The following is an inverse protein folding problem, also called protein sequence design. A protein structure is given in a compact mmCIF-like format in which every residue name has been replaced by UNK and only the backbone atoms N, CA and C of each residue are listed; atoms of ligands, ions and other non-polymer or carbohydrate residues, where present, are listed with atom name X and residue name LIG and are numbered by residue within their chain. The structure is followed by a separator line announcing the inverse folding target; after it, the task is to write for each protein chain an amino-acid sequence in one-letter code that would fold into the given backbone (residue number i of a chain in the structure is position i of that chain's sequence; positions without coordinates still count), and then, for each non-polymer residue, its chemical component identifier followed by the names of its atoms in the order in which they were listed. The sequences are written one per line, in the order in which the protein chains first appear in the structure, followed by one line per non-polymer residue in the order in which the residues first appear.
data_IF_713515144431
#
_entry.id   IF_713515144431
#
_cell.length_a   1.000
_cell.length_b   1.000
_cell.length_c   1.000
_cell.angle_alpha   90.00
_cell.angle_beta   90.00
_cell.angle_gamma   90.00
#
_symmetry.space_group_name_H-M   'P 1'
#
loop_
_entity.id
_entity.type
_entity.pdbx_description
1 polymer ?
#
# COMPACT_ATOMS: atom_id res chain seq x y z
N UNK A 1 16.59 11.27 20.93
CA UNK A 1 15.16 11.58 20.61
C UNK A 1 14.32 11.06 21.82
N UNK A 2 13.56 12.43 22.57
CA UNK A 2 11.63 11.61 22.51
C UNK A 2 11.13 10.93 22.16
N UNK A 3 10.67 10.11 22.62
CA UNK A 3 9.34 9.30 21.91
C UNK A 3 8.30 9.92 21.08
N UNK A 4 8.06 10.93 22.33
CA UNK A 4 6.72 11.60 21.88
C UNK A 4 6.59 12.59 20.95
N UNK A 5 8.11 13.04 20.61
CA UNK A 5 8.50 13.72 19.32
C UNK A 5 8.36 13.18 18.34
N UNK A 6 8.94 12.12 18.15
CA UNK A 6 8.45 10.82 17.56
C UNK A 6 7.23 10.80 16.71
N UNK A 7 6.24 10.40 17.22
CA UNK A 7 4.95 9.58 17.37
C UNK A 7 4.26 11.38 17.01
N UNK A 8 4.39 12.51 16.96
CA UNK A 8 3.99 13.31 16.55
C UNK A 8 4.51 13.78 14.95
N UNK A 9 5.67 13.24 15.08
CA UNK A 9 6.31 13.58 13.55
C UNK A 9 6.09 12.53 12.71
N UNK A 10 5.05 11.40 12.82
CA UNK A 10 5.11 10.35 11.88
C UNK A 10 3.39 10.86 12.15
N UNK A 11 3.08 11.19 12.64
CA UNK A 11 1.37 12.05 12.39
C UNK A 11 1.57 12.58 11.55
N UNK A 12 2.35 13.71 11.42
CA UNK A 12 1.93 14.91 10.76
C UNK A 12 2.71 14.38 8.86
N UNK A 13 3.33 13.97 9.18
CA UNK A 13 3.89 12.64 7.83
C UNK A 13 2.26 12.36 6.88
N UNK A 14 1.77 11.51 7.57
CA UNK A 14 0.68 11.42 7.45
C UNK A 14 -1.06 12.04 7.16
N UNK A 15 -0.69 13.54 7.74
CA UNK A 15 -1.76 14.53 7.43
C UNK A 15 -0.75 15.10 6.65
N UNK A 16 0.38 15.43 6.77
CA UNK A 16 0.69 16.14 5.66
C UNK A 16 -0.14 15.74 3.70
N UNK A 17 0.45 13.85 3.96
CA UNK A 17 -0.29 13.06 2.63
C UNK A 17 -1.85 13.04 2.52
N UNK A 18 -2.60 13.15 3.54
CA UNK A 18 -4.10 13.25 3.13
C UNK A 18 -4.49 14.76 2.79
N UNK A 19 -3.63 16.07 3.51
CA UNK A 19 -4.00 17.17 2.50
C UNK A 19 -3.87 17.30 1.92
N UNK A 20 -2.75 16.69 1.12
CA UNK A 20 -2.46 16.64 -0.18
C UNK A 20 -3.32 15.85 -1.39
N UNK A 21 -3.48 14.95 -0.96
CA UNK A 21 -5.00 14.14 -1.42
C UNK A 21 -5.89 15.12 -1.83
N UNK A 22 -6.40 15.12 -0.32
CA UNK A 22 -7.43 16.03 -0.87
C UNK A 22 -7.66 17.56 -1.59
N UNK A 23 -6.70 17.91 -1.92
CA UNK A 23 -6.58 19.06 -2.61
C UNK A 23 -6.31 18.76 -3.81
N UNK A 24 -5.33 17.35 -4.14
CA UNK A 24 -5.34 16.86 -5.80
C UNK A 24 -6.80 16.23 -6.15
N UNK A 25 -7.79 15.71 -5.07
CA UNK A 25 -8.99 15.56 -5.60
C UNK A 25 -9.46 16.86 -6.04
N UNK A 26 -10.00 17.74 -4.96
CA UNK A 26 -10.65 18.96 -5.29
C UNK A 26 -10.37 19.48 -6.57
N UNK A 27 -9.47 19.16 -7.12
CA UNK A 27 -8.66 19.85 -8.34
C UNK A 27 -8.52 19.16 -9.31
N UNK A 28 -9.42 17.65 -9.19
CA UNK A 28 -9.75 16.24 -10.33
C UNK A 28 -8.61 15.76 -10.99
N UNK A 29 -7.14 16.29 -10.33
CA UNK A 29 -5.80 15.93 -10.75
C UNK A 29 -5.14 14.21 -10.28
N UNK A 30 -6.36 13.24 -9.69
CA UNK A 30 -6.02 12.11 -9.43
C UNK A 30 -6.75 10.77 -10.26
N UNK A 31 -7.12 11.87 -11.22
CA UNK A 31 -7.93 10.91 -12.28
C UNK A 31 -6.88 10.12 -13.27
N UNK A 32 -5.47 10.91 -13.49
CA UNK A 32 -5.02 10.35 -14.68
C UNK A 32 -3.09 10.35 -14.09
N UNK A 33 -3.21 8.90 -13.87
CA UNK A 33 -2.26 8.62 -13.07
C UNK A 33 -1.38 8.78 -11.60
N UNK A 34 -0.06 8.98 -11.64
CA UNK A 34 0.37 9.24 -10.18
C UNK A 34 0.91 10.36 -10.62
N UNK A 35 0.21 11.59 -9.50
CA UNK A 35 0.79 12.91 -9.86
C UNK A 35 2.13 13.42 -9.11
N UNK A 36 3.10 13.83 -9.89
CA UNK A 36 4.10 14.15 -9.55
C UNK A 36 4.29 15.01 -8.05
N UNK A 37 3.59 15.66 -7.78
CA UNK A 37 3.71 16.31 -6.49
C UNK A 37 3.59 15.15 -5.24
N UNK A 38 2.33 13.98 -5.41
CA UNK A 38 2.46 13.19 -4.25
C UNK A 38 3.51 12.21 -4.60
N UNK A 39 3.40 11.73 -5.65
CA UNK A 39 4.88 11.00 -5.57
C UNK A 39 5.95 11.59 -4.67
N UNK A 40 6.56 12.99 -5.01
CA UNK A 40 7.28 13.83 -4.29
C UNK A 40 7.21 13.47 -2.71
N UNK A 41 6.19 13.65 -1.93
CA UNK A 41 5.26 13.65 -0.72
C UNK A 41 5.74 12.22 -0.32
N UNK A 42 5.62 11.51 -1.25
CA UNK A 42 5.75 10.02 -0.34
C UNK A 42 7.05 9.19 -0.56
N UNK A 43 7.72 10.08 -1.40
CA UNK A 43 8.77 9.95 -1.22
C UNK A 43 9.71 10.34 0.14
N UNK A 44 9.20 12.05 0.14
CA UNK A 44 10.00 12.57 0.92
C UNK A 44 9.74 11.74 2.68
N UNK A 45 8.23 11.52 3.07
CA UNK A 45 8.08 10.95 3.85
C UNK A 45 8.55 9.58 3.88
N UNK A 46 8.95 8.76 3.37
CA UNK A 46 9.44 7.35 3.31
C UNK A 46 10.92 7.32 3.63
N UNK A 47 11.69 8.29 3.39
CA UNK A 47 13.23 9.25 3.74
C UNK A 47 12.68 9.32 5.37
N UNK A 48 12.07 10.14 5.52
CA UNK A 48 11.97 10.42 6.87
C UNK A 48 11.23 9.19 8.07
N UNK A 49 10.37 8.45 7.52
CA UNK A 49 9.87 7.33 8.22
C UNK A 49 10.98 6.00 8.25
N UNK A 50 12.21 6.18 7.22
CA UNK A 50 13.47 5.49 7.04
C UNK A 50 14.17 5.74 8.18
N UNK A 51 14.84 7.28 8.28
CA UNK A 51 15.77 7.89 9.31
C UNK A 51 15.08 7.25 10.68
N UNK A 52 13.67 7.05 11.00
CA UNK A 52 13.22 7.09 12.71
C UNK A 52 13.50 5.56 12.49
N UNK A 53 12.93 4.40 11.19
CA UNK A 53 12.96 2.92 11.51
C UNK A 53 14.06 2.85 11.63
N UNK A 54 15.72 3.76 11.69
CA UNK A 54 16.77 2.99 11.87
C UNK A 54 17.38 3.53 13.33
N UNK A 55 16.22 4.58 13.74
CA UNK A 55 16.46 4.42 15.34
C UNK A 55 15.98 3.06 16.19
N UNK A 56 14.49 3.84 15.92
CA UNK A 56 13.28 2.58 17.02
C UNK A 56 13.35 1.23 16.24
N UNK A 57 13.52 0.80 14.88
CA UNK A 57 12.80 -0.12 14.34
C UNK A 57 11.10 -0.28 14.05
N UNK A 58 10.89 -1.18 13.66
CA UNK A 58 9.62 -0.75 13.40
C UNK A 58 8.46 0.18 14.54
N UNK A 59 7.75 1.20 13.65
CA UNK A 59 6.88 2.03 14.33
C UNK A 59 5.53 1.60 15.49
N UNK A 60 6.09 0.11 16.15
CA UNK A 60 4.79 -0.69 16.70
C UNK A 60 4.46 0.43 17.69
N UNK A 61 3.09 -0.18 18.53
CA UNK A 61 1.88 0.53 19.05
C UNK A 61 3.06 0.72 20.55
N UNK A 62 3.49 0.00 20.77
CA UNK A 62 4.17 -0.06 22.47
C UNK A 62 5.57 1.16 22.01
N UNK A 63 5.86 1.19 20.97
CA UNK A 63 6.88 2.33 20.65
C UNK A 63 6.33 3.76 20.94
N UNK A 64 5.14 3.80 19.83
CA UNK A 64 4.84 5.33 19.23
C UNK A 64 3.30 5.21 19.60
N UNK A 65 2.49 4.58 20.11
CA UNK A 65 0.73 4.68 20.01
C UNK A 65 0.30 4.27 19.20
N UNK A 66 -0.91 4.29 18.97
CA UNK A 66 -1.58 3.39 17.97
C UNK A 66 -1.85 4.19 17.02
N UNK A 67 -2.25 5.80 17.13
CA UNK A 67 -2.24 6.24 15.91
C UNK A 67 -0.65 6.81 15.26
N UNK A 68 0.61 6.77 16.09
CA UNK A 68 1.82 7.11 15.24
C UNK A 68 2.09 5.40 14.19
N UNK A 69 1.69 4.52 14.96
CA UNK A 69 1.84 2.84 14.36
C UNK A 69 0.85 2.91 12.69
N UNK A 70 -0.09 3.38 12.96
CA UNK A 70 -0.91 3.19 12.12
C UNK A 70 -0.76 4.27 10.86
N UNK A 71 -0.54 5.33 11.33
CA UNK A 71 0.30 6.69 10.56
C UNK A 71 1.45 5.98 9.29
N UNK A 72 2.31 5.55 10.01
CA UNK A 72 3.76 4.93 9.62
C UNK A 72 3.55 3.72 8.60
N UNK A 73 2.43 2.45 8.99
CA UNK A 73 1.85 1.24 8.21
C UNK A 73 1.41 2.80 6.53
N UNK A 74 0.43 3.71 7.13
CA UNK A 74 0.19 4.38 5.40
C UNK A 74 0.95 4.74 4.56
N UNK A 75 2.22 5.85 5.55
CA UNK A 75 3.82 5.77 4.72
C UNK A 75 4.36 4.96 4.21
N UNK A 76 4.24 3.40 4.94
CA UNK A 76 4.99 2.56 3.98
C UNK A 76 4.02 2.01 2.78
N UNK A 77 2.95 1.94 3.20
CA UNK A 77 2.12 1.49 1.75
C UNK A 77 1.88 2.61 0.53
N UNK A 78 2.52 3.87 0.83
CA UNK A 78 2.19 4.37 0.04
C UNK A 78 4.10 4.69 -0.28
N UNK A 79 4.91 4.27 -0.10
CA UNK A 79 6.12 4.44 -0.41
C UNK A 79 6.82 3.35 -1.85
N UNK A 80 5.88 3.46 -2.73
CA UNK A 80 5.80 2.99 -4.00
C UNK A 80 6.90 2.88 -4.68
N UNK A 81 7.51 4.12 -5.13
CA UNK A 81 8.68 4.92 -5.70
C UNK A 81 9.94 4.39 -5.09
N UNK A 82 9.83 3.43 -3.05
CA UNK A 82 10.72 3.47 -3.08
C UNK A 82 10.71 1.89 -2.61
N UNK A 83 11.53 1.43 -3.25
CA UNK A 83 11.58 -0.29 -3.52
C UNK A 83 12.00 -0.96 -2.16
N UNK A 84 13.75 -0.40 -1.81
CA UNK A 84 14.03 -0.98 -0.85
C UNK A 84 13.53 -0.63 0.35
N UNK A 85 13.43 0.91 0.41
CA UNK A 85 12.65 0.66 2.07
C UNK A 85 11.27 0.21 2.22
N UNK A 86 10.43 -0.55 1.63
CA UNK A 86 9.36 -1.16 1.73
C UNK A 86 9.33 -2.66 1.81
N UNK A 87 10.22 -3.12 1.04
CA UNK A 87 11.13 -4.27 1.56
C UNK A 87 11.66 -4.32 2.49
N UNK A 88 12.41 -3.34 3.10
CA UNK A 88 12.91 -3.39 4.36
C UNK A 88 11.82 -3.10 5.50
N UNK A 89 10.67 -2.19 5.39
CA UNK A 89 9.53 -2.31 5.97
C UNK A 89 8.65 -3.91 6.00
N UNK A 90 8.72 -4.18 5.19
CA UNK A 90 7.90 -5.48 4.94
C UNK A 90 8.48 -6.84 5.84
N UNK A 91 10.32 -6.95 6.11
CA UNK A 91 10.67 -7.74 6.98
C UNK A 91 10.74 -7.28 8.04
N UNK A 92 10.68 -6.01 8.47
CA UNK A 92 10.66 -5.43 9.95
C UNK A 92 9.03 -5.68 10.13
N UNK A 93 8.11 -5.31 10.21
CA UNK A 93 6.59 -5.74 9.71
C UNK A 93 6.46 -7.40 10.04
N UNK A 94 6.82 -8.29 9.24
CA UNK A 94 7.11 -9.42 9.40
C UNK A 94 7.90 -9.85 11.21
N UNK A 95 8.42 -9.37 11.28
CA UNK A 95 9.14 -9.92 12.94
C UNK A 95 8.37 -9.39 13.62
N UNK A 96 7.54 -7.86 13.82
CA UNK A 96 6.57 -7.10 14.30
C UNK A 96 5.39 -8.21 14.61
N UNK A 97 4.78 -8.76 13.37
CA UNK A 97 3.38 -9.43 13.32
C UNK A 97 3.65 -10.94 14.52
N UNK A 98 4.94 -11.74 14.05
CA UNK A 98 5.56 -12.68 14.67
C UNK A 98 5.66 -12.75 16.09
N UNK A 99 5.74 -11.32 16.51
CA UNK A 99 5.65 -11.21 18.17
C UNK A 99 4.29 -10.71 18.72
N UNK A 100 3.27 -10.75 18.21
CA UNK A 100 2.16 -9.94 18.30
C UNK A 100 2.29 -8.26 18.44
N UNK A 101 2.60 -7.88 17.64
CA UNK A 101 3.00 -6.40 18.38
C UNK A 101 3.16 -5.50 17.10
N UNK A 102 2.30 -6.21 15.91
CA UNK A 102 1.48 -5.66 14.79
C UNK A 102 0.47 -6.33 14.10
N UNK A 103 -0.40 -6.13 13.02
CA UNK A 103 -1.58 -6.71 12.36
C UNK A 103 -1.15 -7.46 11.29
N UNK A 104 -1.46 -8.68 11.70
CA UNK A 104 -1.12 -9.49 10.55
C UNK A 104 -1.87 -9.25 8.86
N UNK A 105 -2.98 -8.59 8.73
CA UNK A 105 -3.74 -7.93 8.11
C UNK A 105 -2.54 -6.66 7.33
N UNK A 106 -2.37 -5.81 7.87
CA UNK A 106 -1.00 -4.94 7.36
C UNK A 106 0.00 -6.00 6.47
N UNK A 107 0.22 -6.73 7.48
CA UNK A 107 1.35 -8.05 6.61
C UNK A 107 1.21 -8.48 4.96
N UNK A 108 0.37 -8.67 5.01
CA UNK A 108 -0.51 -9.38 3.97
C UNK A 108 -0.72 -8.31 2.82
N UNK A 109 -1.42 -7.40 3.00
CA UNK A 109 -1.34 -5.75 2.35
C UNK A 109 -0.06 -5.38 1.54
N UNK A 110 0.83 -5.44 2.33
CA UNK A 110 2.17 -4.92 2.24
C UNK A 110 3.19 -5.63 0.97
N UNK A 111 2.62 -7.50 1.94
CA UNK A 111 3.40 -8.32 0.68
C UNK A 111 2.86 -8.91 -0.64
N UNK A 112 1.62 -8.47 -1.10
CA UNK A 112 0.71 -8.41 -2.04
C UNK A 112 0.70 -7.07 -2.68
N UNK A 113 1.59 -6.03 -2.16
CA UNK A 113 1.86 -4.92 -3.25
C UNK A 113 3.16 -4.85 -3.67
N UNK A 114 4.05 -5.35 -2.94
CA UNK A 114 5.33 -6.17 -3.52
C UNK A 114 5.10 -6.34 -4.35
N UNK A 115 4.35 -7.73 -4.22
CA UNK A 115 4.31 -9.07 -5.52
C UNK A 115 3.79 -8.22 -6.32
N UNK A 116 2.75 -7.56 -6.82
CA UNK A 116 2.40 -7.13 -7.70
C UNK A 116 3.51 -6.05 -8.36
N UNK A 117 3.91 -5.50 -7.94
CA UNK A 117 5.10 -4.14 -8.17
C UNK A 117 6.21 -4.96 -8.95
N UNK A 118 6.15 -6.09 -8.51
CA UNK A 118 7.20 -7.09 -9.20
C UNK A 118 7.02 -8.23 -10.04
N UNK A 119 5.73 -8.31 -10.32
CA UNK A 119 5.29 -8.88 -11.42
C UNK A 119 4.60 -10.16 -11.12
N UNK A 120 4.88 -10.47 -9.67
CA UNK A 120 4.89 -12.00 -9.30
C UNK A 120 3.23 -11.96 -8.74
N UNK A 121 3.03 -13.58 -8.80
CA UNK A 121 1.57 -13.78 -7.54
C UNK A 121 1.25 -13.44 -6.36
N UNK A 122 -0.07 -12.72 -6.29
CA UNK A 122 -0.25 -12.10 -5.15
C UNK A 122 -0.45 -13.16 -4.31
N UNK A 123 -0.51 -13.21 -2.65
CA UNK A 123 -0.69 -14.61 -1.81
C UNK A 123 -2.20 -14.57 -0.68
N UNK A 124 -2.72 -12.75 -1.15
CA UNK A 124 -3.60 -12.97 -0.62
C UNK A 124 -4.75 -11.86 -0.98
N UNK A 125 -4.21 -11.59 -2.84
CA UNK A 125 -5.53 -11.60 -3.51
C UNK A 125 -5.83 -9.81 -2.98
N UNK A 126 -5.09 -9.18 -2.31
CA UNK A 126 -5.59 -7.87 -1.83
C UNK A 126 -4.94 -6.38 -2.79
N UNK A 127 -4.63 -6.99 -3.89
CA UNK A 127 -4.22 -4.86 -4.54
C UNK A 127 -4.71 -5.47 -6.12
N UNK A 128 -5.91 -4.56 -6.44
CA UNK A 128 -7.00 -4.47 -7.09
C UNK A 128 -6.69 -3.80 -8.69
N UNK A 129 -6.43 -4.06 -9.83
CA UNK A 129 -7.10 -3.59 -10.83
C UNK A 129 -8.01 -3.92 -11.96
N UNK A 130 -8.44 -2.48 -12.90
CA UNK A 130 -9.70 -3.12 -14.18
C UNK A 130 -9.16 -4.38 -14.76
N UNK A 131 -9.97 -4.90 -15.19
CA UNK A 131 -9.71 -6.03 -16.17
C UNK A 131 -10.11 -5.62 -17.36
N UNK A 132 -9.72 -7.05 -18.79
CA UNK A 132 -10.01 -6.93 -19.60
C UNK A 132 -11.56 -6.38 -20.08
N UNK A 133 -12.52 -6.63 -19.21
CA UNK A 133 -14.08 -6.59 -18.91
C UNK A 133 -14.52 -5.35 -18.23
N UNK A 134 -12.95 -4.04 -17.95
CA UNK A 134 -14.02 -3.02 -17.16
C UNK A 134 -14.34 -3.42 -15.84
N UNK A 135 -13.72 -4.60 -15.12
CA UNK A 135 -14.34 -4.43 -13.94
C UNK A 135 -13.06 -4.92 -12.59
N UNK A 136 -13.06 -4.11 -11.82
CA UNK A 136 -12.10 -4.10 -10.61
C UNK A 136 -12.31 -5.68 -10.38
N UNK A 137 -10.75 -6.10 -10.39
CA UNK A 137 -10.57 -8.12 -10.08
C UNK A 137 -9.30 -7.71 -9.46
N UNK A 138 -8.87 -8.39 -8.48
CA UNK A 138 -7.82 -8.97 -7.67
C UNK A 138 -6.83 -9.10 -9.00
N UNK A 139 -5.67 -8.84 -8.71
CA UNK A 139 -3.95 -8.76 -9.33
C UNK A 139 -3.96 -10.37 -9.57
N UNK A 140 -3.09 -10.93 -10.61
CA UNK A 140 -2.63 -12.02 -10.26
C UNK A 140 -2.24 -12.70 -9.09
N UNK A 141 -2.68 -13.96 -8.89
CA UNK A 141 -2.84 -14.67 -7.58
C UNK A 141 -2.25 -16.06 -8.21
N UNK A 142 -2.33 -16.94 -7.52
CA UNK A 142 -1.42 -18.32 -7.11
C UNK A 142 -2.65 -19.65 -7.54
N UNK A 143 -3.44 -19.27 -6.42
CA UNK A 143 -5.17 -20.16 -6.54
C UNK A 143 -6.09 -20.24 -5.41
N UNK A 144 -6.85 -20.09 -5.80
CA UNK A 144 -7.95 -19.39 -4.93
C UNK A 144 -8.00 -19.78 -3.68
N UNK A 145 -8.23 -21.13 -3.81
CA UNK A 145 -8.68 -22.00 -2.57
C UNK A 145 -7.49 -21.51 -1.35
N UNK A 146 -6.12 -22.02 -1.55
CA UNK A 146 -4.29 -21.68 -0.86
C UNK A 146 -4.61 -20.22 -0.29
N UNK A 147 -5.31 -18.82 -1.55
CA UNK A 147 -5.36 -17.87 -1.00
C UNK A 147 -6.60 -17.67 0.18
N UNK A 148 -7.89 -18.49 -0.15
CA UNK A 148 -8.75 -18.56 0.81
C UNK A 148 -8.06 -18.88 2.33
N UNK A 149 -7.32 -20.15 2.10
CA UNK A 149 -6.61 -20.56 3.53
C UNK A 149 -5.83 -19.46 4.13
N UNK A 150 -5.01 -18.92 3.11
CA UNK A 150 -3.93 -17.66 4.17
C UNK A 150 -5.15 -16.55 4.55
N UNK A 151 -5.95 -16.40 4.13
CA UNK A 151 -7.18 -15.12 4.48
C UNK A 151 -7.58 -15.54 5.05
N UNK A 152 -8.57 -16.41 5.49
CA UNK A 152 -9.04 -17.35 6.66
C UNK A 152 -7.69 -17.31 8.11
N UNK A 153 -6.93 -17.84 7.84
CA UNK A 153 -5.95 -17.54 8.66
C UNK A 153 -5.62 -16.55 9.65
N UNK A 154 -5.89 -15.10 9.17
CA UNK A 154 -5.53 -13.46 9.60
C UNK A 154 -7.00 -12.91 9.20
N UNK A 155 -8.14 -13.43 9.47
CA UNK A 155 -9.04 -13.25 9.70
C UNK A 155 -10.02 -11.97 8.56
N UNK A 156 -9.52 -12.60 7.70
CA UNK A 156 -10.01 -11.73 6.32
C UNK A 156 -11.55 -13.04 5.65
N UNK A 157 -12.59 -12.29 5.14
CA UNK A 157 -13.16 -12.84 4.47
C UNK A 157 -12.27 -13.57 2.73
N UNK A 158 -13.22 -14.42 2.32
CA UNK A 158 -12.91 -14.97 0.86
C UNK A 158 -12.44 -14.09 0.03
N UNK A 159 -11.94 -13.77 -1.13
CA UNK A 159 -11.08 -13.40 -1.80
C UNK A 159 -12.43 -13.19 -3.00
N UNK A 160 -13.26 -13.68 -3.05
CA UNK A 160 -14.96 -14.36 -3.96
C UNK A 160 -16.09 -12.83 -2.82
N UNK A 161 -15.86 -13.14 -1.91
CA UNK A 161 -16.46 -11.80 -0.90
C UNK A 161 -16.22 -10.65 -1.31
N UNK A 162 -14.74 -10.29 -1.02
CA UNK A 162 -13.90 -9.27 -1.29
C UNK A 162 -14.37 -8.37 -2.33
N UNK A 163 -14.25 -9.57 -3.78
CA UNK A 163 -14.38 -8.77 -4.84
C UNK A 163 -15.42 -8.36 -5.44
N UNK A 164 -16.69 -9.03 -4.61
CA UNK A 164 -18.15 -8.11 -4.53
C UNK A 164 -18.59 -7.31 -3.89
N UNK A 165 -17.57 -7.19 -2.52
CA UNK A 165 -17.55 -6.10 -2.11
C UNK A 165 -17.00 -4.99 -2.36
N UNK A 166 -15.80 -5.29 -3.06
CA UNK A 166 -14.71 -4.06 -3.77
C UNK A 166 -15.97 -3.81 -5.03
N UNK A 167 -16.26 -4.35 -5.72
CA UNK A 167 -17.67 -4.23 -7.11
C UNK A 167 -18.38 -3.22 -6.76
N UNK A 168 -18.80 -3.44 -5.48
CA UNK A 168 -20.01 -3.22 -5.15
C UNK A 168 -19.68 -1.39 -4.74
N UNK A 169 -18.56 -1.08 -4.17
CA UNK A 169 -18.03 0.07 -3.54
C UNK A 169 -17.68 0.90 -5.10
N UNK A 170 -17.04 0.24 -5.88
CA UNK A 170 -17.06 1.14 -7.74
C UNK A 170 -18.35 1.39 -8.14
N UNK A 171 -19.09 0.66 -7.83
CA UNK A 171 -20.46 0.69 -8.95
C UNK A 171 -21.14 1.67 -7.92
N UNK A 172 -20.97 2.31 -6.55
CA UNK A 172 -21.61 3.21 -5.73
C UNK A 172 -20.82 4.33 -5.92
N UNK A 173 -19.31 4.77 -6.10
CA UNK A 173 -18.76 5.65 -6.66
C UNK A 173 -18.97 5.93 -7.51
N UNK A 174 -19.24 5.31 -8.79
CA UNK A 174 -19.37 5.45 -10.02
C UNK A 174 -18.19 5.68 -10.55
N UNK A 175 -17.55 4.95 -9.91
CA UNK A 175 -15.92 5.12 -10.48
C UNK A 175 -15.78 4.36 -11.71
N UNK A 176 -14.97 4.69 -12.99
CA UNK A 176 -14.87 3.83 -14.44
C UNK A 176 -13.48 3.25 -14.34
N UNK A 177 -13.08 2.16 -15.20
CA UNK A 177 -12.02 1.88 -16.07
C UNK A 177 -11.33 3.25 -16.37
N UNK A 178 -9.73 2.62 -16.83
CA UNK A 178 -8.77 4.03 -17.32
C UNK A 178 -9.81 4.31 -18.81
N UNK A 179 -9.40 5.09 -19.23
CA UNK A 179 -9.68 5.47 -21.14
C UNK A 179 -8.87 4.71 -21.97
N UNK A 180 -7.48 4.26 -21.25
CA UNK A 180 -6.93 3.75 -22.10
C UNK A 180 -5.98 2.82 -21.23
N UNK A 181 -6.34 1.55 -20.99
CA UNK A 181 -5.69 0.38 -20.65
C UNK A 181 -4.43 0.02 -20.55
N UNK A 182 -4.42 -0.09 -22.23
CA UNK A 182 -2.78 -0.57 -22.33
C UNK A 182 -1.91 0.99 -22.43
N UNK A 183 -1.78 1.99 -22.36
CA UNK A 183 -1.57 2.85 -22.04
C UNK A 183 -0.62 3.43 -21.03
N UNK A 184 -2.00 2.79 -19.79
CA UNK A 184 -1.77 2.79 -18.36
C UNK A 184 -1.18 1.70 -17.98
N UNK A 185 -1.36 0.09 -18.64
CA UNK A 185 -0.29 -0.53 -18.39
C UNK A 185 0.78 -0.25 -18.97
N UNK A 186 1.34 0.12 -20.31
CA UNK A 186 2.84 0.64 -20.28
C UNK A 186 3.92 1.39 -19.39
N UNK A 187 2.78 2.87 -19.21
CA UNK A 187 3.34 3.76 -18.12
C UNK A 187 3.64 3.05 -17.01
N UNK A 188 3.08 2.11 -16.56
CA UNK A 188 3.32 1.90 -15.21
C UNK A 188 4.28 0.59 -15.18
N UNK A 189 4.62 0.21 -16.15
CA UNK A 189 5.94 -0.95 -16.64
C UNK A 189 7.26 -0.36 -16.98
N UNK A 190 6.95 0.86 -17.29
CA UNK A 190 7.95 2.06 -17.60
C UNK A 190 8.64 2.69 -15.86
N UNK A 191 7.52 2.82 -15.33
CA UNK A 191 7.79 3.19 -14.12
C UNK A 191 8.36 2.31 -13.00
N UNK A 192 7.97 1.29 -12.99
CA UNK A 192 8.46 0.19 -12.69
C UNK A 192 9.49 -0.15 -12.68
N UNK A 193 10.49 -0.41 -13.68
CA UNK A 193 11.47 -0.22 -14.69
C UNK A 193 12.16 0.80 -13.48
N UNK A 194 11.61 1.87 -14.17
CA UNK A 194 12.59 3.16 -13.43
C UNK A 194 12.88 3.28 -12.03
N UNK A 195 11.87 2.79 -11.26
CA UNK A 195 11.66 2.69 -9.93
C UNK A 195 13.23 1.69 -9.32
N UNK A 196 12.80 0.78 -9.93
CA UNK A 196 13.67 -0.61 -9.50
C UNK A 196 13.08 -1.49 -9.34
N UNK A 197 11.64 -1.36 -9.17
CA UNK A 197 10.98 -3.00 -9.15
C UNK A 197 10.87 -3.90 -9.43
N UNK A 198 11.33 -3.92 -11.49
CA UNK A 198 12.05 -4.94 -12.44
C UNK A 198 13.00 -4.35 -13.10
N UNK A 199 13.49 -5.33 -13.78
CA UNK A 199 14.23 -5.35 -14.85
C UNK A 199 14.40 -5.28 -16.15
#
# INVERSE_FOLDING_TARGET
MNTDNIADKIIDLKNQDEQLRDELIRKGKLSDGYDPSMEALHNRNAEILNDIIDVIGYPTIDKVGKAASEAAWLIIQHAIGQPGFMKKCRHLLENAVSENKADPVSLAYLTDRIAVLEGAPQLFGTQFDWDENGALSPNHFDDVTRVNERRKRIGLNTLEEQTALIRQRVASENQTPPADADKRKHDMNQWRKKTGWIK
#
